data_IF_514440065137
#
_entry.id   IF_514440065137
#
_cell.length_a   1.000
_cell.length_b   1.000
_cell.length_c   1.000
_cell.angle_alpha   90.00
_cell.angle_beta   90.00
_cell.angle_gamma   90.00
#
_symmetry.space_group_name_H-M   'P 1'
#
loop_
_entity.id
_entity.type
_entity.pdbx_description
1 polymer ?
#
# COMPACT_ATOMS: atom_id res chain seq x y z
N UNK A 1 -5.17 -5.78 22.07
CA UNK A 1 -6.22 -6.72 21.40
C UNK A 1 -6.38 -8.15 21.69
N UNK A 2 -7.66 -8.37 22.03
CA UNK A 2 -7.86 -9.97 22.83
C UNK A 2 -7.91 -10.86 21.33
N UNK A 3 -6.79 -11.84 21.06
CA UNK A 3 -7.91 -13.08 19.58
C UNK A 3 -9.38 -13.52 20.05
N UNK A 4 -10.07 -13.40 19.10
CA UNK A 4 -11.35 -13.87 19.17
C UNK A 4 -11.26 -15.07 19.64
N UNK A 5 -12.57 -15.74 20.31
CA UNK A 5 -12.60 -17.27 21.00
C UNK A 5 -12.49 -18.38 20.30
N UNK A 6 -11.51 -19.20 20.28
CA UNK A 6 -11.29 -20.09 19.83
C UNK A 6 -10.41 -19.84 18.84
N UNK A 7 -9.45 -18.70 18.87
CA UNK A 7 -7.68 -18.88 18.19
C UNK A 7 -6.57 -19.00 19.39
N UNK A 8 -5.92 -19.77 19.10
CA UNK A 8 -5.18 -19.93 20.25
C UNK A 8 -4.31 -18.55 19.85
N UNK A 9 -3.74 -18.43 21.56
CA UNK A 9 -2.98 -16.79 21.57
C UNK A 9 -1.46 -16.58 20.63
N UNK A 10 -0.85 -17.98 20.01
CA UNK A 10 0.12 -18.12 19.21
C UNK A 10 0.14 -17.76 18.09
N UNK A 11 -1.14 -18.46 17.28
CA UNK A 11 -1.71 -18.70 16.53
C UNK A 11 -2.16 -17.01 16.11
N UNK A 12 -2.88 -16.44 16.69
CA UNK A 12 -2.99 -14.90 16.82
C UNK A 12 -2.24 -14.36 16.33
N UNK A 13 -1.01 -14.01 17.27
CA UNK A 13 0.07 -13.33 17.28
C UNK A 13 0.77 -13.52 15.82
N UNK A 14 1.24 -15.24 16.05
CA UNK A 14 1.56 -15.07 14.37
C UNK A 14 0.91 -14.80 13.18
N UNK A 15 -0.14 -14.76 13.29
CA UNK A 15 -0.95 -14.28 12.10
C UNK A 15 -0.95 -12.73 11.95
N UNK A 16 -1.59 -11.91 12.92
CA UNK A 16 -0.79 -10.43 13.36
C UNK A 16 0.72 -10.33 12.63
N UNK A 17 1.33 -10.89 12.98
CA UNK A 17 2.95 -10.28 12.49
C UNK A 17 3.21 -10.65 10.85
N UNK A 18 2.14 -11.43 10.56
CA UNK A 18 2.92 -11.55 9.12
C UNK A 18 2.18 -10.60 8.55
N UNK A 19 1.51 -9.41 8.82
CA UNK A 19 0.89 -8.60 8.22
C UNK A 19 1.46 -7.14 9.24
N UNK A 20 1.17 -6.92 10.45
CA UNK A 20 1.63 -5.62 11.34
C UNK A 20 3.05 -5.61 11.47
N UNK A 21 4.14 -6.31 10.80
CA UNK A 21 5.24 -5.85 10.05
C UNK A 21 5.51 -5.54 9.12
N UNK A 22 4.74 -5.43 7.83
CA UNK A 22 4.48 -4.97 7.25
C UNK A 22 3.75 -3.32 6.85
N UNK A 23 4.46 -2.61 7.17
CA UNK A 23 4.37 -0.96 6.81
C UNK A 23 4.46 -0.59 5.98
N UNK A 24 3.34 0.39 5.28
CA UNK A 24 3.90 0.65 3.28
C UNK A 24 4.06 1.85 3.80
N UNK A 25 5.08 2.79 2.93
CA UNK A 25 5.53 4.15 3.43
C UNK A 25 4.30 5.22 3.21
N UNK A 26 3.29 5.36 2.25
CA UNK A 26 2.35 6.08 2.05
C UNK A 26 1.11 5.22 1.39
N UNK A 27 0.23 6.12 1.72
CA UNK A 27 -1.08 5.49 1.57
C UNK A 27 -2.41 7.04 0.57
N UNK A 28 -2.71 7.14 -0.04
CA UNK A 28 -3.55 7.50 -0.88
C UNK A 28 -4.68 7.30 -0.55
N UNK A 29 -5.89 8.11 -0.12
CA UNK A 29 -7.32 7.84 0.49
C UNK A 29 -7.60 9.13 -0.31
N UNK A 30 -9.18 8.51 -0.29
CA UNK A 30 -10.43 9.66 -0.51
C UNK A 30 -10.77 10.82 0.68
N UNK A 31 -10.45 11.05 0.85
CA UNK A 31 -10.96 12.51 2.50
C UNK A 31 -12.22 11.84 2.95
N UNK A 32 -13.25 11.78 1.88
CA UNK A 32 -14.69 11.88 2.23
C UNK A 32 -14.81 10.45 3.04
N UNK A 33 -14.50 9.14 1.95
CA UNK A 33 -15.10 7.59 2.76
C UNK A 33 -13.55 6.86 3.35
N UNK A 34 -12.27 7.62 3.35
CA UNK A 34 -11.44 6.67 3.97
C UNK A 34 -11.17 5.86 3.13
N UNK A 35 -11.59 5.01 1.84
CA UNK A 35 -11.37 4.55 0.81
C UNK A 35 -9.56 4.12 0.33
N UNK A 36 -8.75 3.66 0.38
CA UNK A 36 -7.49 3.56 -0.44
C UNK A 36 -7.51 3.43 -1.21
N UNK A 37 -6.85 4.27 -2.11
CA UNK A 37 -7.36 4.52 -4.05
C UNK A 37 -5.96 3.98 -4.21
N UNK A 38 -4.52 3.87 -3.31
CA UNK A 38 -3.58 3.17 -3.97
C UNK A 38 -2.70 3.28 -2.49
N UNK A 39 -1.63 1.93 -2.44
CA UNK A 39 -0.67 2.26 -1.84
C UNK A 39 0.95 2.56 -2.32
N UNK A 40 1.62 3.58 -1.61
CA UNK A 40 2.96 4.18 -2.52
C UNK A 40 3.84 3.95 -1.58
N UNK A 41 5.19 2.84 -1.95
CA UNK A 41 6.31 2.75 -2.33
C UNK A 41 7.13 3.16 -2.57
N UNK A 42 8.31 3.33 -1.81
CA UNK A 42 9.80 3.82 -2.14
C UNK A 42 10.62 2.42 -2.55
N UNK A 43 11.29 2.71 -3.77
CA UNK A 43 12.01 1.02 -4.12
C UNK A 43 13.42 1.22 -3.90
N UNK A 44 13.84 0.75 -2.48
CA UNK A 44 15.27 0.73 -2.22
C UNK A 44 15.86 -0.46 -2.92
N UNK A 45 17.20 -0.34 -3.36
CA UNK A 45 18.00 -1.00 -4.16
C UNK A 45 18.80 -1.51 -3.48
N UNK A 46 18.58 -2.17 -2.24
CA UNK A 46 18.35 -3.17 -1.44
C UNK A 46 17.78 -4.57 -0.96
N UNK A 47 16.49 -4.56 -2.08
CA UNK A 47 15.47 -5.10 -1.96
C UNK A 47 15.86 -7.02 -2.41
N UNK A 48 15.28 -7.69 -1.77
CA UNK A 48 14.97 -9.35 -1.26
C UNK A 48 13.79 -9.42 -1.86
N UNK A 49 14.14 -10.19 -3.28
CA UNK A 49 13.11 -10.34 -4.53
C UNK A 49 11.87 -11.63 -3.84
N UNK A 50 12.37 -12.37 -2.92
CA UNK A 50 11.46 -13.21 -2.02
C UNK A 50 10.39 -12.45 -0.99
N UNK A 51 10.93 -11.63 -0.99
CA UNK A 51 10.25 -10.80 0.23
C UNK A 51 9.22 -9.65 -0.44
N UNK A 52 9.35 -9.43 -1.45
CA UNK A 52 8.97 -8.29 -2.71
C UNK A 52 7.97 -9.12 -3.35
N UNK A 53 8.14 -10.03 -4.03
CA UNK A 53 6.55 -11.19 -4.15
C UNK A 53 5.81 -11.77 -2.94
N UNK A 54 6.07 -11.75 -1.72
CA UNK A 54 5.27 -11.70 -0.51
C UNK A 54 4.54 -10.64 -0.26
N UNK A 55 4.85 -9.35 -0.56
CA UNK A 55 4.44 -8.11 -0.06
C UNK A 55 3.49 -8.10 -1.38
N UNK A 56 3.92 -8.44 -2.31
CA UNK A 56 2.58 -7.82 -3.96
C UNK A 56 1.68 -9.36 -3.52
N UNK A 57 1.90 -10.00 -3.81
CA UNK A 57 1.29 -11.13 -3.31
C UNK A 57 -0.14 -10.81 -1.96
N UNK A 58 0.47 -10.27 -1.29
CA UNK A 58 -0.53 -9.71 0.14
C UNK A 58 -1.27 -8.50 -0.68
N UNK A 59 -0.72 -7.70 -1.30
CA UNK A 59 -1.05 -6.50 -1.48
C UNK A 59 -2.47 -6.48 -2.50
N UNK A 60 -1.78 -7.59 -3.56
CA UNK A 60 -2.58 -7.98 -4.63
C UNK A 60 -4.77 -8.91 -3.82
N UNK A 61 -4.11 -9.41 -3.09
CA UNK A 61 -5.31 -10.23 -2.08
C UNK A 61 -6.22 -9.19 -1.94
N UNK A 62 -5.44 -7.99 -1.49
CA UNK A 62 -6.11 -7.08 -0.84
C UNK A 62 -7.15 -6.19 -1.54
N UNK A 63 -6.73 -6.38 -3.25
CA UNK A 63 -7.18 -5.63 -4.62
C UNK A 63 -6.66 -4.25 -3.96
N UNK A 64 -5.59 -3.81 -3.83
CA UNK A 64 -4.91 -2.47 -3.68
C UNK A 64 -4.06 -2.04 -4.76
N UNK A 65 -4.49 -1.32 -5.37
CA UNK A 65 -3.47 -0.61 -6.27
C UNK A 65 -2.17 -0.12 -5.81
N UNK A 66 -1.07 -0.51 -6.40
CA UNK A 66 0.03 -0.49 -5.61
C UNK A 66 1.10 0.65 -7.06
N UNK A 67 1.54 2.14 -6.18
CA UNK A 67 2.60 2.54 -7.03
C UNK A 67 4.00 2.54 -6.16
N UNK A 68 4.77 2.34 -7.07
CA UNK A 68 6.14 2.17 -7.18
C UNK A 68 7.03 3.79 -7.42
N UNK A 69 7.55 4.03 -6.29
CA UNK A 69 8.44 5.29 -6.73
C UNK A 69 10.13 4.78 -6.69
N UNK A 70 10.87 4.51 -7.74
CA UNK A 70 12.12 4.40 -8.19
C UNK A 70 13.35 5.10 -7.22
N UNK A 71 13.88 4.45 -6.18
CA UNK A 71 15.50 4.91 -5.46
C UNK A 71 16.05 5.57 -6.66
N UNK A 72 16.22 4.91 -8.07
CA UNK A 72 17.19 5.90 -9.13
C UNK A 72 16.68 5.94 -9.86
N UNK A 73 16.70 7.05 -10.47
CA UNK A 73 17.11 8.28 -10.02
C UNK A 73 16.93 8.47 -8.86
N UNK A 74 17.16 9.22 -8.68
CA UNK A 74 16.82 10.20 -7.04
C UNK A 74 15.67 11.11 -7.20
N UNK A 75 14.24 10.69 -6.70
CA UNK A 75 13.28 10.92 -6.32
C UNK A 75 13.21 12.45 -6.91
N UNK A 76 12.31 13.08 -7.55
CA UNK A 76 12.13 14.56 -7.34
C UNK A 76 10.75 14.84 -7.34
N UNK A 77 9.64 15.52 -7.30
CA UNK A 77 8.86 16.20 -7.44
C UNK A 77 7.79 15.93 -8.75
N UNK A 78 8.74 16.09 -9.47
CA UNK A 78 8.21 15.49 -10.75
C UNK A 78 8.09 14.17 -11.19
N UNK A 79 8.59 13.36 -10.94
CA UNK A 79 9.00 12.05 -10.99
C UNK A 79 7.42 11.13 -9.48
N UNK A 80 7.11 11.95 -8.24
CA UNK A 80 6.15 11.97 -7.66
C UNK A 80 4.76 12.30 -8.20
N UNK A 81 4.77 13.30 -9.06
CA UNK A 81 3.78 13.53 -9.52
C UNK A 81 3.29 12.80 -10.56
N UNK A 82 3.72 12.69 -11.75
CA UNK A 82 3.83 11.99 -12.99
C UNK A 82 3.25 10.39 -12.48
N UNK A 83 3.76 9.87 -11.19
CA UNK A 83 3.52 8.19 -11.05
C UNK A 83 2.17 8.55 -10.26
N UNK A 84 1.60 9.78 -9.36
CA UNK A 84 0.28 10.13 -8.88
C UNK A 84 -0.82 10.33 -9.45
N UNK A 85 -0.43 10.80 -10.76
CA UNK A 85 -0.89 11.81 -11.68
C UNK A 85 -2.63 11.08 -11.78
N UNK A 86 -2.74 9.96 -12.20
CA UNK A 86 -3.91 9.27 -12.32
C UNK A 86 -4.98 9.22 -10.69
N UNK A 87 -4.06 9.50 -9.97
CA UNK A 87 -5.14 9.50 -8.62
C UNK A 87 -6.16 10.45 -8.59
N UNK A 88 -5.41 11.59 -9.19
CA UNK A 88 -5.69 13.33 -9.35
C UNK A 88 -6.90 13.20 -10.34
N UNK A 89 -6.56 12.13 -11.39
CA UNK A 89 -7.78 12.03 -12.49
C UNK A 89 -9.24 11.08 -11.82
N UNK A 90 -9.10 10.28 -10.75
CA UNK A 90 -10.14 9.55 -10.76
C UNK A 90 -10.78 10.20 -9.25
N UNK A 91 -10.05 10.92 -8.52
CA UNK A 91 -10.91 12.72 -8.03
C UNK A 91 -11.96 13.02 -8.55
N UNK A 92 -11.28 13.47 -10.15
CA UNK A 92 -11.92 14.69 -10.81
C UNK A 92 -13.33 13.69 -11.46
N UNK A 93 -13.43 12.86 -11.78
CA UNK A 93 -14.26 12.20 -12.34
C UNK A 93 -15.17 11.93 -11.15
N UNK A 94 -15.03 11.39 -10.09
CA UNK A 94 -15.87 11.20 -8.74
C UNK A 94 -16.67 12.24 -8.35
N UNK A 95 -15.72 13.77 -8.30
CA UNK A 95 -16.86 14.93 -8.61
C UNK A 95 -17.86 15.41 -9.66
N UNK A 96 -17.04 14.77 -11.12
CA UNK A 96 -17.69 15.35 -12.14
C UNK A 96 -19.19 14.72 -12.12
N UNK A 97 -19.25 13.40 -11.39
CA UNK A 97 -20.27 12.53 -11.53
C UNK A 97 -21.76 12.51 -9.83
N UNK A 98 -21.36 13.48 -9.45
CA UNK A 98 -21.80 13.99 -7.66
C UNK A 98 -23.18 15.72 -8.53
#
# INVERSE_FOLDING_TARGET
MQPKKGLGHKEFWRTRNRFGQKIVDFVAIDPNTGVVEAVIELDDASHDAVKDRKRDAMLALGQYRVIRIPSKPRPTEAIVRDATIALRQLERRAVASR
#
